data_IF_856678340549
#
_entry.id   IF_856678340549
#
_cell.length_a   1.000
_cell.length_b   1.000
_cell.length_c   1.000
_cell.angle_alpha   90.00
_cell.angle_beta   90.00
_cell.angle_gamma   90.00
#
_symmetry.space_group_name_H-M   'P 1'
#
loop_
_entity.id
_entity.type
_entity.pdbx_description
1 polymer ?
#
# COMPACT_ATOMS: atom_id res chain seq x y z
N UNK A 1 23.50 8.56 7.91
CA UNK A 1 22.33 9.86 8.22
C UNK A 1 21.75 10.39 7.73
N UNK A 2 20.41 10.20 7.28
CA UNK A 2 19.85 11.19 6.42
C UNK A 2 18.64 11.90 7.18
N UNK A 3 17.94 13.15 7.16
CA UNK A 3 17.45 13.62 7.03
C UNK A 3 15.91 13.26 5.93
N UNK A 4 14.55 12.87 6.11
CA UNK A 4 13.71 12.06 6.06
C UNK A 4 12.37 12.90 6.07
N UNK A 5 11.49 13.21 4.69
CA UNK A 5 9.98 13.74 4.97
C UNK A 5 9.51 12.86 4.48
N UNK A 6 8.74 12.10 5.29
CA UNK A 6 7.43 11.28 5.00
C UNK A 6 5.98 11.92 4.88
N UNK A 7 5.66 12.21 4.01
CA UNK A 7 4.15 12.35 3.74
C UNK A 7 3.16 11.12 3.85
N UNK A 8 2.24 11.63 4.58
CA UNK A 8 0.79 10.32 5.11
C UNK A 8 1.63 9.94 6.47
N UNK A 9 2.11 10.48 7.06
CA UNK A 9 3.54 9.93 8.34
C UNK A 9 2.11 9.28 9.23
N UNK A 10 0.86 9.83 9.26
CA UNK A 10 -0.16 9.35 10.61
C UNK A 10 -0.92 8.36 10.18
N UNK A 11 -0.99 7.89 8.90
CA UNK A 11 -1.31 6.68 8.14
C UNK A 11 -0.58 5.42 8.56
N UNK A 12 -1.72 4.32 7.80
CA UNK A 12 -0.85 2.80 8.58
C UNK A 12 0.03 2.33 8.32
N UNK A 13 0.45 2.67 6.65
CA UNK A 13 1.90 2.09 6.17
C UNK A 13 3.10 3.21 7.03
N UNK A 14 2.93 4.98 7.50
CA UNK A 14 3.74 5.71 7.98
C UNK A 14 3.64 5.21 8.93
N UNK A 15 2.82 4.98 9.79
CA UNK A 15 3.74 4.23 11.49
C UNK A 15 4.40 3.80 11.33
N UNK A 16 4.70 2.14 10.50
CA UNK A 16 5.08 1.42 10.23
C UNK A 16 6.56 1.77 9.18
N UNK A 17 6.78 2.64 8.84
CA UNK A 17 7.96 3.03 8.54
C UNK A 17 8.40 4.07 8.94
N UNK A 18 8.34 5.12 9.51
CA UNK A 18 8.80 5.74 10.33
C UNK A 18 9.41 5.16 11.89
N UNK A 19 8.91 4.00 12.34
CA UNK A 19 9.38 3.12 13.35
C UNK A 19 11.07 2.25 12.87
N UNK A 20 10.57 1.75 11.81
CA UNK A 20 11.76 1.30 10.56
C UNK A 20 13.07 2.22 10.58
N UNK A 21 12.82 3.30 9.87
CA UNK A 21 13.59 4.36 9.98
C UNK A 21 14.37 5.09 11.05
N UNK A 22 13.74 4.86 12.05
CA UNK A 22 14.24 5.34 13.08
C UNK A 22 14.97 4.59 13.87
N UNK A 23 14.54 3.11 14.10
CA UNK A 23 15.51 2.35 14.59
C UNK A 23 16.59 2.05 13.64
N UNK A 24 17.36 2.46 12.67
CA UNK A 24 17.96 2.82 11.45
C UNK A 24 19.18 4.45 12.24
N UNK A 25 18.68 5.21 13.17
CA UNK A 25 18.99 6.57 13.69
C UNK A 25 18.86 7.43 12.37
N UNK A 26 17.94 7.53 11.27
CA UNK A 26 17.66 8.65 10.37
C UNK A 26 16.94 9.68 11.25
N UNK A 27 16.87 10.95 10.84
CA UNK A 27 16.15 11.92 11.24
C UNK A 27 14.86 12.29 10.73
N UNK A 28 13.77 12.24 11.05
CA UNK A 28 12.48 12.23 10.09
C UNK A 28 11.75 13.19 10.64
N UNK A 29 10.91 13.79 9.67
CA UNK A 29 9.81 14.75 9.79
C UNK A 29 8.56 14.04 8.89
N UNK A 30 7.81 14.69 9.30
CA UNK A 30 6.31 13.91 8.44
C UNK A 30 5.29 15.16 8.36
N UNK A 31 4.58 14.60 7.33
CA UNK A 31 3.36 15.71 7.26
C UNK A 31 1.75 15.52 7.99
N UNK A 32 1.35 16.26 8.00
CA UNK A 32 -0.18 16.20 8.46
C UNK A 32 -1.21 17.00 8.26
N UNK A 33 -2.44 16.77 8.15
CA UNK A 33 -3.80 17.53 7.35
C UNK A 33 -4.38 18.16 8.66
N UNK A 34 -4.32 17.72 9.97
CA UNK A 34 -4.57 17.77 11.46
C UNK A 34 -3.40 19.13 11.99
N UNK A 35 -4.40 20.41 11.89
CA UNK A 35 -4.16 21.65 12.19
C UNK A 35 -3.52 21.38 13.34
N UNK A 36 -4.01 20.86 14.61
CA UNK A 36 -3.94 20.58 16.03
C UNK A 36 -2.68 19.52 16.47
N UNK A 37 -2.11 18.74 15.69
CA UNK A 37 -1.28 17.43 15.20
C UNK A 37 0.04 18.09 15.22
N UNK A 38 0.97 18.51 16.11
CA UNK A 38 2.30 18.69 16.19
C UNK A 38 3.02 17.48 16.37
N UNK A 39 3.05 16.44 16.93
CA UNK A 39 3.46 15.54 16.88
C UNK A 39 3.09 14.00 16.00
N UNK A 40 3.78 13.13 15.62
CA UNK A 40 3.39 12.05 14.77
C UNK A 40 3.98 10.51 15.66
N UNK A 41 3.73 9.62 15.05
CA UNK A 41 4.54 8.48 15.22
C UNK A 41 6.13 8.61 15.49
N UNK A 42 6.29 8.00 16.92
CA UNK A 42 7.54 7.56 17.16
C UNK A 42 7.95 9.46 17.93
N UNK A 43 6.81 10.14 17.66
CA UNK A 43 7.08 11.56 18.41
C UNK A 43 8.04 12.62 17.69
N UNK A 44 7.85 11.80 16.22
CA UNK A 44 8.81 13.26 14.96
C UNK A 44 7.87 13.84 14.87
N UNK A 45 8.35 15.09 14.90
CA UNK A 45 8.08 16.42 14.31
C UNK A 45 6.91 16.48 12.68
N UNK A 46 5.37 17.43 12.90
CA UNK A 46 4.86 17.12 11.84
C UNK A 46 4.43 18.51 11.59
N UNK A 47 4.56 18.58 10.00
CA UNK A 47 4.46 20.13 9.16
C UNK A 47 3.20 19.78 8.76
N UNK A 48 2.67 20.92 9.01
CA UNK A 48 0.69 21.13 8.39
C UNK A 48 1.21 21.69 6.59
N UNK A 49 0.16 20.26 6.31
CA UNK A 49 0.05 20.52 4.71
C UNK A 49 -1.23 20.08 4.78
N UNK A 50 -2.49 20.89 4.95
CA UNK A 50 -4.07 20.90 5.07
C UNK A 50 -4.00 20.25 3.30
N UNK A 51 -3.86 20.58 2.27
CA UNK A 51 -4.17 19.91 0.93
C UNK A 51 -2.95 19.34 0.31
N UNK A 52 -3.21 18.70 -0.38
CA UNK A 52 -2.48 18.11 -1.35
C UNK A 52 -2.51 18.13 -3.04
N UNK A 53 -2.31 19.20 -3.24
CA UNK A 53 -2.85 19.68 -4.87
C UNK A 53 -1.32 20.20 -5.24
N UNK A 54 -1.94 21.05 -6.69
CA UNK A 54 -1.07 22.04 -7.70
C UNK A 54 -0.48 22.89 -6.89
N UNK A 55 -1.22 23.32 -5.64
CA UNK A 55 -1.14 25.00 -4.94
C UNK A 55 -0.54 24.89 -3.83
N UNK A 56 -0.06 23.47 -3.50
CA UNK A 56 0.85 23.26 -1.74
C UNK A 56 2.45 23.88 -2.28
N UNK A 57 2.58 24.77 -0.88
CA UNK A 57 3.56 25.30 -0.99
C UNK A 57 4.10 24.22 -0.09
N UNK A 58 5.51 23.71 -0.46
CA UNK A 58 6.28 22.76 0.04
C UNK A 58 7.87 23.19 0.76
N UNK A 59 8.19 24.35 0.51
CA UNK A 59 9.25 24.83 0.50
C UNK A 59 9.91 24.86 1.97
N UNK A 60 8.51 25.14 3.20
CA UNK A 60 9.17 25.18 4.58
C UNK A 60 9.22 24.08 4.63
N UNK A 61 8.65 22.89 4.47
CA UNK A 61 8.49 21.48 4.72
C UNK A 61 9.82 20.73 4.30
N UNK A 62 10.15 20.91 3.04
CA UNK A 62 10.88 20.13 2.11
C UNK A 62 13.00 20.53 2.80
N UNK A 63 12.77 21.82 3.49
CA UNK A 63 14.13 22.30 3.58
C UNK A 63 15.15 21.51 4.35
N UNK A 64 16.47 21.15 3.58
CA UNK A 64 17.28 19.79 4.13
C UNK A 64 17.01 18.69 4.20
N UNK A 65 15.94 18.29 3.83
CA UNK A 65 15.62 17.02 3.71
C UNK A 65 16.44 15.82 2.08
N UNK A 66 16.81 15.15 2.27
CA UNK A 66 17.88 14.06 1.71
C UNK A 66 17.08 13.15 0.82
N UNK A 67 15.82 12.66 1.62
CA UNK A 67 15.33 11.65 1.04
C UNK A 67 13.62 12.05 1.28
N UNK A 68 12.63 11.98 0.52
CA UNK A 68 11.41 12.16 0.38
C UNK A 68 10.67 10.36 0.08
N UNK A 69 10.08 9.98 1.15
CA UNK A 69 8.66 9.35 1.59
C UNK A 69 7.16 9.37 1.13
N UNK A 70 7.00 9.25 -0.17
CA UNK A 70 5.66 10.01 -0.38
C UNK A 70 4.45 8.70 -0.15
N UNK A 71 3.76 8.21 1.14
CA UNK A 71 3.26 7.63 1.34
C UNK A 71 1.28 8.09 0.95
N UNK A 72 1.17 9.40 1.28
CA UNK A 72 0.53 10.21 0.84
C UNK A 72 -0.76 9.64 -0.04
N UNK A 73 -1.63 10.05 -0.37
CA UNK A 73 -2.51 9.45 -1.50
C UNK A 73 -4.23 9.63 -0.68
N UNK A 74 -5.48 9.91 -1.82
CA UNK A 74 -6.32 9.28 -2.19
C UNK A 74 -6.58 7.87 -2.17
N UNK A 75 -7.12 6.85 -1.33
CA UNK A 75 -7.32 5.48 -2.01
C UNK A 75 -7.97 5.48 -1.87
N UNK A 76 -8.80 4.03 -2.79
CA UNK A 76 -10.34 3.69 -3.16
C UNK A 76 -10.64 3.76 -1.88
N UNK A 77 -12.05 4.64 -2.36
CA UNK A 77 -13.21 4.25 -1.66
C UNK A 77 -14.21 3.35 -2.21
N UNK A 78 -14.92 2.33 -1.43
CA UNK A 78 -16.19 1.90 -2.29
C UNK A 78 -17.15 2.17 -2.74
N UNK A 79 -18.41 2.80 -3.18
CA UNK A 79 -18.65 3.45 -3.97
C UNK A 79 -18.94 4.18 -5.19
N UNK A 80 -20.23 4.29 -5.64
CA UNK A 80 -20.21 4.94 -7.41
C UNK A 80 -19.28 5.66 -7.31
N UNK A 81 -18.46 5.59 -8.66
CA UNK A 81 -17.37 6.58 -9.18
C UNK A 81 -18.20 7.94 -9.26
N UNK A 82 -17.99 8.67 -8.59
CA UNK A 82 -18.98 10.81 -8.99
C UNK A 82 -17.71 11.11 -9.40
N UNK A 83 -17.85 12.03 -10.45
CA UNK A 83 -17.29 13.21 -11.08
C UNK A 83 -16.53 13.96 -10.22
N UNK A 84 -16.84 14.22 -8.68
CA UNK A 84 -16.15 14.55 -7.63
C UNK A 84 -14.93 13.63 -7.33
N UNK A 85 -15.17 12.77 -6.79
CA UNK A 85 -14.51 11.73 -6.75
C UNK A 85 -12.93 11.57 -8.02
N UNK A 86 -13.65 11.64 -8.92
CA UNK A 86 -12.40 11.30 -10.17
C UNK A 86 -11.50 12.97 -9.98
N UNK A 87 -11.87 14.04 -9.73
CA UNK A 87 -11.19 15.51 -9.58
C UNK A 87 -10.11 15.22 -8.12
N UNK A 88 -10.89 14.65 -7.34
CA UNK A 88 -9.95 14.00 -6.30
C UNK A 88 -8.82 13.32 -6.24
N UNK A 89 -9.23 12.53 -6.78
CA UNK A 89 -7.84 11.42 -7.42
C UNK A 89 -6.51 12.02 -8.04
N UNK A 90 -7.36 12.90 -9.15
CA UNK A 90 -6.76 14.08 -10.06
C UNK A 90 -5.71 14.71 -9.34
N UNK A 91 -6.12 15.39 -8.27
CA UNK A 91 -5.27 16.53 -7.79
C UNK A 91 -4.64 16.01 -6.24
N UNK A 92 -5.03 15.26 -5.97
CA UNK A 92 -4.05 14.33 -4.63
C UNK A 92 -2.91 13.40 -5.23
N UNK A 93 -3.44 12.53 -6.30
CA UNK A 93 -2.30 11.61 -6.42
C UNK A 93 -1.75 11.82 -7.61
N UNK A 94 -2.28 12.51 -8.46
CA UNK A 94 -1.19 13.34 -9.87
C UNK A 94 -0.89 14.21 -9.21
N UNK A 95 -1.32 15.35 -9.85
CA UNK A 95 -0.93 16.70 -8.88
C UNK A 95 0.25 17.36 -8.27
N UNK A 96 -0.59 16.74 -6.98
CA UNK A 96 -0.01 16.72 -5.69
C UNK A 96 1.55 16.05 -5.45
N UNK A 97 1.20 14.94 -6.04
CA UNK A 97 2.34 14.23 -6.21
C UNK A 97 3.57 15.12 -7.22
N UNK A 98 2.82 15.09 -8.42
CA UNK A 98 4.11 15.84 -9.57
C UNK A 98 4.76 17.35 -8.84
N UNK A 99 4.01 18.18 -7.90
CA UNK A 99 3.92 19.56 -7.07
C UNK A 99 5.44 18.71 -6.30
N UNK A 100 5.23 17.73 -5.22
CA UNK A 100 6.14 17.43 -4.41
C UNK A 100 7.14 16.88 -5.05
N UNK A 101 7.53 16.45 -6.01
CA UNK A 101 8.20 15.86 -6.98
C UNK A 101 9.20 16.87 -7.19
N UNK A 102 8.52 18.31 -7.86
CA UNK A 102 8.91 19.18 -8.82
C UNK A 102 9.52 20.57 -7.52
N UNK A 103 8.99 20.00 -6.49
CA UNK A 103 9.71 21.19 -5.55
C UNK A 103 11.21 20.22 -4.45
N UNK A 104 10.90 19.04 -4.35
CA UNK A 104 12.00 18.18 -4.04
C UNK A 104 12.99 18.29 -5.05
N UNK A 105 13.04 18.28 -6.18
CA UNK A 105 14.07 18.64 -7.49
C UNK A 105 14.72 19.94 -7.33
N UNK A 106 13.61 21.37 -7.30
CA UNK A 106 14.45 22.38 -6.80
C UNK A 106 15.18 22.63 -5.88
N UNK A 107 15.02 21.67 -4.20
CA UNK A 107 15.64 22.07 -3.43
C UNK A 107 16.69 21.40 -3.20
N UNK A 108 17.24 20.11 -4.22
CA UNK A 108 18.35 19.34 -4.01
C UNK A 108 17.84 18.24 -3.08
N UNK A 109 16.62 17.82 -3.22
CA UNK A 109 16.72 16.39 -2.50
C UNK A 109 16.85 15.57 -3.84
N UNK A 110 17.95 14.31 -3.03
CA UNK A 110 18.56 13.44 -3.40
C UNK A 110 17.70 12.40 -4.35
N UNK A 111 16.80 11.82 -3.46
CA UNK A 111 15.82 10.41 -3.66
C UNK A 111 14.30 10.82 -3.44
N UNK A 112 13.48 10.11 -4.03
CA UNK A 112 11.96 10.36 -4.13
C UNK A 112 10.98 8.81 -4.28
N UNK A 113 11.13 8.22 -3.21
CA UNK A 113 10.29 7.13 -3.13
C UNK A 113 9.25 7.19 -2.61
N UNK A 114 7.96 6.71 -3.92
CA UNK A 114 7.23 6.33 -4.00
C UNK A 114 5.99 5.22 -3.82
N UNK A 115 4.97 5.36 -2.92
CA UNK A 115 4.47 4.18 -2.69
C UNK A 115 3.52 3.92 -3.92
N UNK A 116 3.28 3.36 -4.67
CA UNK A 116 2.42 2.86 -5.89
C UNK A 116 1.48 1.50 -5.43
N UNK A 117 0.63 1.26 -6.64
CA UNK A 117 -0.16 -0.04 -7.02
C UNK A 117 0.40 -0.91 -7.96
N UNK A 118 0.18 -2.65 -7.28
CA UNK A 118 -0.35 -3.15 -8.61
C UNK A 118 -1.12 -3.25 -9.53
N UNK A 119 -2.58 -2.49 -8.97
CA UNK A 119 -3.38 -2.37 -10.06
C UNK A 119 -2.95 -1.26 -11.20
N UNK A 120 -1.95 -0.70 -11.57
CA UNK A 120 -1.12 0.05 -12.23
C UNK A 120 -0.81 -1.10 -13.08
N UNK A 121 -0.64 -2.43 -12.80
CA UNK A 121 -0.25 -3.21 -14.11
C UNK A 121 -1.74 -4.16 -14.23
N UNK A 122 -2.76 -3.99 -13.46
CA UNK A 122 -3.92 -4.76 -13.36
C UNK A 122 -4.54 -5.50 -12.41
N UNK A 123 -5.67 -5.89 -12.17
CA UNK A 123 -6.73 -6.47 -11.28
C UNK A 123 -6.99 -7.89 -10.83
N UNK A 124 -6.17 -8.96 -12.04
CA UNK A 124 -5.84 -9.91 -12.20
C UNK A 124 -4.57 -10.37 -12.88
N UNK A 125 -4.66 -11.80 -12.25
CA UNK A 125 -3.37 -12.49 -13.60
C UNK A 125 -3.79 -13.63 -13.68
N UNK A 126 -3.39 -14.53 -15.33
CA UNK A 126 -4.09 -15.65 -15.44
C UNK A 126 -3.25 -16.51 -15.49
N UNK A 127 -2.03 -16.28 -15.90
CA UNK A 127 -1.33 -17.54 -16.31
C UNK A 127 0.35 -17.15 -15.49
N UNK A 128 0.64 -16.15 -15.13
CA UNK A 128 1.73 -15.72 -14.74
C UNK A 128 1.59 -14.63 -13.61
N UNK A 129 2.45 -14.43 -12.56
CA UNK A 129 2.46 -13.32 -11.68
C UNK A 129 2.69 -12.30 -12.50
N UNK A 130 2.44 -10.79 -11.90
CA UNK A 130 2.77 -9.50 -12.70
C UNK A 130 4.25 -9.64 -12.50
N UNK A 131 5.36 -8.69 -13.63
CA UNK A 131 6.73 -8.34 -13.15
C UNK A 131 6.43 -6.78 -13.62
N UNK A 132 7.48 -6.32 -13.56
CA UNK A 132 8.27 -4.69 -14.23
C UNK A 132 8.01 -4.23 -15.46
N UNK A 133 8.48 -5.75 -16.38
CA UNK A 133 7.82 -5.53 -18.01
C UNK A 133 6.46 -5.51 -18.80
N UNK A 134 6.01 -5.95 -17.73
CA UNK A 134 4.19 -5.81 -17.76
C UNK A 134 3.74 -4.80 -18.43
N UNK A 135 2.86 -4.92 -19.64
CA UNK A 135 2.06 -3.82 -19.79
C UNK A 135 1.49 -2.58 -18.60
N UNK A 136 1.57 -1.99 -18.49
CA UNK A 136 0.51 -1.17 -17.48
C UNK A 136 -0.99 -1.43 -18.37
N UNK A 137 -1.71 -1.71 -17.20
CA UNK A 137 -3.15 -1.95 -17.64
C UNK A 137 -4.32 -1.43 -16.31
N UNK A 138 -4.28 0.17 -15.58
CA UNK A 138 -5.04 0.25 -15.06
C UNK A 138 -6.67 0.89 -15.15
N UNK A 139 -7.55 0.08 -14.46
CA UNK A 139 -8.50 -0.06 -14.78
C UNK A 139 -10.00 0.53 -14.12
N UNK A 140 -9.28 1.29 -12.86
CA UNK A 140 -9.75 2.48 -11.62
C UNK A 140 -9.12 3.69 -11.57
N UNK A 141 -10.01 4.63 -11.15
CA UNK A 141 -9.72 5.39 -11.55
C UNK A 141 -8.65 6.20 -10.11
N UNK A 142 -8.09 5.23 -9.09
CA UNK A 142 -7.24 5.05 -8.15
C UNK A 142 -6.09 4.75 -8.74
N UNK A 143 -5.92 3.57 -9.82
CA UNK A 143 -5.03 3.06 -10.47
C UNK A 143 -4.28 4.09 -11.57
N UNK A 144 -5.39 4.50 -12.16
CA UNK A 144 -5.22 5.57 -13.27
C UNK A 144 -4.51 6.74 -12.89
N UNK A 145 -4.79 6.89 -11.40
CA UNK A 145 -3.84 8.27 -10.99
C UNK A 145 -2.82 7.87 -10.81
N UNK A 146 -2.81 6.91 -9.63
CA UNK A 146 -1.49 6.16 -9.65
C UNK A 146 -0.53 5.73 -10.89
N UNK A 147 -0.74 5.59 -11.80
CA UNK A 147 -0.12 5.53 -13.32
C UNK A 147 0.29 6.55 -13.61
N UNK A 148 -0.45 7.61 -13.63
CA UNK A 148 -0.41 9.08 -14.43
C UNK A 148 0.87 9.54 -13.06
N UNK A 149 0.88 9.37 -11.83
CA UNK A 149 2.06 9.95 -11.20
C UNK A 149 3.08 9.26 -11.34
N UNK A 150 3.48 8.44 -11.45
CA UNK A 150 4.54 7.79 -11.75
C UNK A 150 5.10 7.92 -13.04
N UNK A 151 4.22 8.34 -14.30
CA UNK A 151 4.28 8.96 -15.45
C UNK A 151 5.58 10.28 -15.30
N UNK A 152 4.83 10.87 -14.50
CA UNK A 152 5.43 12.34 -14.03
C UNK A 152 6.28 12.44 -13.35
N UNK A 153 6.50 11.45 -12.68
CA UNK A 153 7.71 11.46 -11.90
C UNK A 153 9.13 10.55 -12.54
N UNK A 154 9.09 10.08 -13.17
CA UNK A 154 9.78 9.68 -14.31
C UNK A 154 10.10 10.59 -15.50
N UNK A 155 9.20 11.26 -15.96
CA UNK A 155 9.92 12.82 -16.41
C UNK A 155 10.35 13.44 -15.74
N UNK A 156 10.05 13.60 -14.36
CA UNK A 156 10.72 14.62 -13.55
C UNK A 156 12.29 14.37 -13.44
N UNK A 157 12.26 12.79 -13.16
CA UNK A 157 13.68 12.19 -13.19
C UNK A 157 14.70 12.59 -14.26
N UNK A 158 14.09 12.69 -15.68
CA UNK A 158 14.77 12.58 -16.82
C UNK A 158 15.15 14.13 -17.00
N UNK A 159 14.47 15.01 -16.28
CA UNK A 159 14.78 16.48 -16.62
C UNK A 159 15.73 16.98 -15.44
N UNK A 160 15.61 16.68 -14.54
CA UNK A 160 16.15 17.20 -13.49
C UNK A 160 17.17 16.41 -12.48
N UNK A 161 17.03 14.89 -12.33
CA UNK A 161 18.28 13.92 -11.97
C UNK A 161 17.92 13.77 -10.85
N UNK A 162 16.47 13.78 -10.49
CA UNK A 162 15.87 13.81 -9.14
C UNK A 162 16.22 11.95 -8.99
N UNK A 163 16.64 10.90 -8.18
CA UNK A 163 16.16 9.34 -7.86
C UNK A 163 14.58 9.43 -7.66
N UNK A 164 14.27 8.27 -8.10
CA UNK A 164 12.75 8.21 -7.95
C UNK A 164 12.64 6.73 -8.21
N UNK A 165 12.18 6.30 -7.21
CA UNK A 165 12.30 4.54 -6.61
C UNK A 165 10.42 4.32 -6.19
N UNK A 166 10.06 3.81 -7.65
CA UNK A 166 8.24 3.51 -7.22
C UNK A 166 8.08 1.98 -6.71
N UNK A 167 7.60 1.45 -5.74
CA UNK A 167 6.99 0.73 -4.91
C UNK A 167 5.95 0.46 -5.75
N UNK A 168 5.43 -0.45 -6.31
CA UNK A 168 4.04 -1.21 -6.51
C UNK A 168 3.86 -1.82 -5.81
N UNK A 169 2.51 -2.49 -4.95
CA UNK A 169 2.56 -3.13 -3.83
C UNK A 169 0.90 -3.89 -4.03
N UNK A 170 0.78 -4.74 -4.35
CA UNK A 170 -0.18 -5.33 -3.77
C UNK A 170 -1.38 -5.34 -2.68
N UNK A 171 -2.13 -5.55 -2.31
CA UNK A 171 -2.75 -5.52 -0.91
C UNK A 171 -1.66 -5.11 0.42
N UNK A 172 -1.38 -4.24 1.06
CA UNK A 172 -0.73 -4.88 2.30
C UNK A 172 -1.86 -4.42 3.40
N UNK A 173 -1.23 -5.53 4.44
CA UNK A 173 -2.03 -6.22 5.91
C UNK A 173 -0.69 -5.72 7.16
N UNK A 174 -1.03 -5.94 7.81
CA UNK A 174 -0.53 -5.49 9.44
C UNK A 174 -1.95 -4.67 10.33
N UNK A 175 -0.66 -5.11 11.41
CA UNK A 175 -0.99 -3.72 12.58
C UNK A 175 -1.81 -2.56 11.87
N UNK A 176 -2.76 -2.03 12.18
CA UNK A 176 -3.63 -0.64 12.16
C UNK A 176 -4.10 -0.62 10.63
N UNK A 177 -4.38 -2.08 10.00
CA UNK A 177 -4.80 -2.33 8.38
C UNK A 177 -6.20 -1.97 8.94
N UNK A 178 -7.00 -1.34 7.60
CA UNK A 178 -8.14 -0.93 7.56
C UNK A 178 -8.87 -1.63 6.39
N UNK A 179 -10.03 -0.91 6.15
CA UNK A 179 -10.92 -1.17 4.94
C UNK A 179 -11.55 -3.14 4.46
N UNK A 180 -10.78 -3.47 3.62
CA UNK A 180 -11.44 -4.94 3.24
C UNK A 180 -10.64 -6.28 4.19
N UNK A 181 -9.58 -5.55 4.10
CA UNK A 181 -8.35 -6.97 5.25
C UNK A 181 -9.37 -6.60 6.92
N UNK A 182 -9.63 -5.46 7.46
CA UNK A 182 -10.27 -5.46 8.10
C UNK A 182 -11.33 -5.86 8.11
N UNK A 183 -12.06 -5.70 7.28
CA UNK A 183 -13.62 -6.20 7.12
C UNK A 183 -13.56 -8.13 7.16
N UNK A 184 -12.42 -8.41 6.31
CA UNK A 184 -12.20 -9.82 6.47
C UNK A 184 -11.87 -10.85 8.28
N UNK A 185 -11.05 -9.75 8.38
CA UNK A 185 -10.90 -9.93 10.55
C UNK A 185 -11.96 -9.83 11.07
N UNK A 186 -12.95 -9.04 11.29
CA UNK A 186 -14.12 -8.97 11.29
C UNK A 186 -15.47 -10.07 10.99
N UNK A 187 -15.49 -10.72 10.00
CA UNK A 187 -15.92 -11.54 9.21
C UNK A 187 -15.94 -12.82 10.13
N UNK A 188 -14.04 -13.33 10.03
CA UNK A 188 -13.55 -15.19 10.61
C UNK A 188 -13.91 -14.50 12.73
N UNK A 189 -13.59 -13.09 13.06
CA UNK A 189 -13.91 -13.40 14.24
C UNK A 189 -15.42 -13.37 14.73
N UNK A 190 -16.00 -13.41 13.91
CA UNK A 190 -17.61 -13.03 14.17
C UNK A 190 -18.38 -14.77 13.64
N UNK A 191 -17.42 -15.26 13.16
CA UNK A 191 -17.36 -16.48 12.32
C UNK A 191 -18.82 -16.58 11.47
N UNK A 192 -18.65 -15.53 10.68
CA UNK A 192 -19.94 -15.63 9.20
C UNK A 192 -19.34 -16.67 8.42
N UNK A 193 -20.57 -17.22 8.04
CA UNK A 193 -20.93 -17.68 7.12
C UNK A 193 -20.02 -17.76 6.02
N UNK A 194 -19.02 -18.45 5.22
CA UNK A 194 -18.43 -17.69 3.58
C UNK A 194 -18.06 -18.81 2.69
N UNK A 195 -18.85 -18.41 1.41
CA UNK A 195 -18.63 -19.48 0.42
C UNK A 195 -17.41 -19.58 -0.79
N UNK A 196 -16.52 -19.85 0.82
CA UNK A 196 -15.03 -19.51 0.25
C UNK A 196 -14.52 -21.06 0.01
N UNK A 197 -15.07 -22.02 0.12
CA UNK A 197 -14.15 -23.61 -0.10
C UNK A 197 -14.16 -23.68 -1.30
N UNK A 198 -14.35 -23.50 -2.12
CA UNK A 198 -14.48 -23.97 -3.60
C UNK A 198 -13.45 -22.61 -4.42
N UNK A 199 -12.83 -22.15 -3.78
CA UNK A 199 -11.94 -20.57 -4.01
C UNK A 199 -10.13 -21.34 -4.07
N UNK A 200 -9.92 -21.38 -5.27
CA UNK A 200 -8.25 -21.59 -5.65
C UNK A 200 -7.62 -20.82 -6.37
N UNK A 201 -7.66 -19.81 -6.17
CA UNK A 201 -7.24 -18.49 -6.69
C UNK A 201 -5.85 -18.38 -5.79
N UNK A 202 -4.78 -17.78 -6.28
CA UNK A 202 -3.47 -17.28 -5.59
C UNK A 202 -3.51 -15.87 -5.72
N UNK A 203 -3.19 -15.38 -4.34
CA UNK A 203 -3.08 -13.87 -4.31
C UNK A 203 -1.80 -13.37 -3.43
N UNK A 204 -1.29 -12.42 -4.24
CA UNK A 204 0.21 -11.80 -3.29
C UNK A 204 -0.28 -11.10 -2.16
N UNK A 205 0.17 -11.03 -1.15
CA UNK A 205 0.53 -9.90 -0.49
C UNK A 205 1.29 -9.02 0.05
N UNK A 206 1.40 -8.17 1.08
CA UNK A 206 2.52 -7.57 1.58
C UNK A 206 2.60 -7.06 2.71
N UNK A 207 3.04 -7.79 3.56
CA UNK A 207 3.04 -7.18 5.12
C UNK A 207 3.48 -5.84 5.12
N UNK A 208 2.87 -4.94 6.40
CA UNK A 208 3.39 -3.50 6.35
C UNK A 208 4.90 -3.41 7.02
N UNK A 209 5.42 -4.68 7.47
CA UNK A 209 6.60 -4.83 8.48
C UNK A 209 7.67 -5.32 7.14
N UNK A 210 7.10 -6.10 6.30
CA UNK A 210 8.11 -6.23 4.79
C UNK A 210 8.17 -5.07 3.67
N UNK A 211 6.92 -4.43 3.98
CA UNK A 211 6.95 -2.68 3.04
C UNK A 211 8.11 -2.17 3.81
N UNK A 212 7.82 -1.60 4.96
CA UNK A 212 8.59 -1.13 5.92
C UNK A 212 10.61 -1.05 5.56
N UNK A 213 10.76 -2.60 5.64
CA UNK A 213 12.38 -2.86 5.31
C UNK A 213 12.48 -2.52 4.06
N UNK A 214 11.35 -3.10 2.91
CA UNK A 214 12.16 -2.55 1.24
C UNK A 214 11.93 -1.06 1.07
N UNK A 215 11.13 -0.55 1.80
CA UNK A 215 11.26 1.46 2.17
C UNK A 215 12.65 1.75 2.34
N UNK A 216 13.17 1.06 3.49
CA UNK A 216 14.14 1.46 4.49
C UNK A 216 15.73 1.32 3.71
N UNK A 217 15.36 -0.25 2.96
CA UNK A 217 16.32 -0.43 1.64
C UNK A 217 17.04 0.32 1.01
N UNK A 218 15.35 0.73 0.35
CA UNK A 218 15.60 1.99 -1.03
C UNK A 218 16.23 3.51 -0.49
N UNK A 219 16.01 3.43 0.73
CA UNK A 219 16.33 4.86 1.36
C UNK A 219 18.27 4.77 1.49
N UNK A 220 18.78 3.47 2.34
CA UNK A 220 19.67 3.55 2.38
C UNK A 220 20.78 3.13 1.75
N UNK A 221 20.20 2.10 0.29
CA UNK A 221 21.14 2.06 -0.91
C UNK A 221 22.17 3.07 -1.58
N UNK A 222 23.53 3.24 -1.53
CA UNK A 222 24.03 4.41 -1.87
C UNK A 222 23.58 4.79 -3.44
N UNK A 223 23.74 3.58 -4.39
CA UNK A 223 23.82 3.87 -5.98
C UNK A 223 22.52 2.97 -6.73
N UNK A 224 21.47 3.59 -6.07
CA UNK A 224 20.07 2.69 -6.38
C UNK A 224 19.65 3.54 -7.54
N UNK A 225 19.25 2.84 -8.89
CA UNK A 225 18.94 3.34 -9.94
C UNK A 225 17.37 3.92 -9.90
N UNK A 226 17.32 5.13 -10.29
CA UNK A 226 15.61 5.10 -10.74
C UNK A 226 14.80 4.45 -11.57
N UNK A 227 14.10 3.60 -10.67
CA UNK A 227 13.62 2.29 -11.53
C UNK A 227 12.00 1.79 -10.79
N UNK A 228 11.07 1.04 -11.18
CA UNK A 228 9.77 0.22 -10.58
C UNK A 228 10.57 -0.76 -10.17
N UNK A 229 9.95 -1.13 -8.68
CA UNK A 229 10.06 -2.12 -8.21
C UNK A 229 8.22 -3.07 -7.70
N UNK A 230 8.25 -4.10 -7.94
CA UNK A 230 7.06 -5.00 -7.40
C UNK A 230 7.61 -5.91 -6.16
N UNK A 231 6.62 -5.54 -5.64
CA UNK A 231 6.78 -5.96 -3.76
C UNK A 231 5.67 -7.32 -3.61
N UNK A 232 6.34 -8.00 -3.40
CA UNK A 232 5.44 -8.67 -2.10
C UNK A 232 6.00 -9.78 -0.74
N UNK A 233 5.35 -10.63 -0.11
CA UNK A 233 5.85 -11.61 1.05
C UNK A 233 6.49 -12.65 0.07
N UNK A 234 6.42 -12.82 -1.00
CA UNK A 234 6.74 -13.75 -1.61
C UNK A 234 6.08 -15.14 -1.57
N UNK A 235 5.36 -15.70 -1.26
CA UNK A 235 4.58 -16.32 -0.97
C UNK A 235 2.97 -16.33 -1.24
N UNK A 236 2.19 -16.68 -2.24
CA UNK A 236 1.10 -17.26 -2.73
C UNK A 236 -0.26 -17.53 -1.55
N UNK A 237 -1.26 -17.26 -1.57
CA UNK A 237 -1.81 -17.74 -0.83
C UNK A 237 -3.43 -17.49 -1.14
N UNK A 238 -4.31 -18.74 -1.39
CA UNK A 238 -5.76 -18.57 -1.67
C UNK A 238 -6.80 -18.09 -1.04
N UNK A 239 -7.95 -17.35 -1.13
CA UNK A 239 -8.29 -16.76 -0.22
C UNK A 239 -9.19 -17.77 0.77
N UNK A 240 -9.52 -18.77 0.73
CA UNK A 240 -10.00 -19.73 1.57
C UNK A 240 -8.87 -20.05 2.35
N UNK A 241 -7.71 -20.27 1.85
CA UNK A 241 -6.58 -20.47 3.04
C UNK A 241 -6.44 -19.33 4.41
N UNK A 242 -6.21 -18.13 3.34
CA UNK A 242 -6.32 -17.29 3.97
C UNK A 242 -6.89 -16.84 5.44
N UNK A 243 -8.38 -17.09 4.91
CA UNK A 243 -9.60 -17.26 6.13
C UNK A 243 -9.30 -18.61 7.01
N UNK A 244 -9.13 -19.42 6.53
CA UNK A 244 -8.82 -20.62 7.79
C UNK A 244 -7.52 -20.38 8.40
N UNK A 245 -6.09 -20.03 7.98
CA UNK A 245 -4.97 -19.18 8.81
C UNK A 245 -5.50 -17.95 9.49
N UNK A 246 -6.38 -16.77 9.31
CA UNK A 246 -6.97 -15.93 10.41
C UNK A 246 -7.67 -16.07 11.62
N UNK A 247 -8.81 -17.45 10.89
CA UNK A 247 -9.34 -17.77 12.07
C UNK A 247 -8.87 -18.81 12.94
N UNK A 248 -7.34 -19.33 12.78
CA UNK A 248 -6.55 -20.63 13.46
C UNK A 248 -5.62 -19.37 14.53
N UNK A 249 -5.66 -18.27 13.74
CA UNK A 249 -4.78 -17.36 15.04
C UNK A 249 -5.95 -16.65 16.42
N UNK A 250 -7.04 -16.36 15.35
CA UNK A 250 -7.88 -15.77 16.37
C UNK A 250 -8.39 -16.74 17.09
N UNK A 251 -8.07 -18.18 17.48
CA UNK A 251 -8.33 -19.03 18.43
C UNK A 251 -9.94 -19.36 17.91
N UNK A 252 -10.63 -19.66 16.43
CA UNK A 252 -12.25 -19.64 16.46
C UNK A 252 -11.87 -20.83 15.14
N UNK A 253 -13.08 -21.80 15.09
CA UNK A 253 -12.91 -22.19 13.87
C UNK A 253 -13.76 -21.97 12.56
N UNK A 254 -12.90 -21.97 11.58
CA UNK A 254 -13.45 -21.55 10.38
C UNK A 254 -15.00 -21.98 9.98
N UNK A 255 -15.71 -20.57 9.29
CA UNK A 255 -16.72 -21.30 8.65
C UNK A 255 -16.65 -21.19 7.33
N UNK A 256 -15.93 -22.02 6.56
CA UNK A 256 -16.23 -22.20 4.77
C UNK A 256 -16.97 -22.94 4.65
N UNK A 257 -17.91 -23.07 3.14
CA UNK A 257 -18.26 -23.96 2.65
C UNK A 257 -18.39 -24.02 1.22
N UNK A 258 -18.93 -25.31 0.53
CA UNK A 258 -18.44 -25.31 -0.77
C UNK A 258 -19.52 -24.55 -1.06
N UNK A 259 -19.62 -23.83 -2.41
CA UNK A 259 -20.28 -23.53 -3.44
C UNK A 259 -19.96 -23.75 -4.88
N UNK A 260 -20.38 -24.21 -6.03
CA UNK A 260 -19.55 -24.40 -7.48
C UNK A 260 -19.31 -22.66 -7.93
N UNK A 261 -18.47 -22.06 -8.39
CA UNK A 261 -18.23 -20.84 -8.69
C UNK A 261 -18.80 -20.68 -9.71
N UNK A 262 -19.76 -21.25 -10.46
CA UNK A 262 -20.58 -20.64 -11.33
C UNK A 262 -22.19 -20.14 -10.39
N UNK A 263 -22.38 -20.53 -9.64
CA UNK A 263 -23.16 -20.55 -8.91
C UNK A 263 -22.92 -19.46 -7.77
N UNK A 264 -21.96 -19.30 -7.62
CA UNK A 264 -21.24 -18.17 -6.70
C UNK A 264 -21.63 -16.91 -7.26
N UNK A 265 -21.01 -16.69 -8.68
CA UNK A 265 -21.17 -15.32 -9.37
C UNK A 265 -22.69 -15.38 -10.27
N UNK A 266 -23.27 -16.42 -10.00
CA UNK A 266 -25.28 -15.91 -10.42
C UNK A 266 -25.45 -15.51 -9.59
N UNK A 267 -25.45 -15.85 -8.05
CA UNK A 267 -25.65 -15.08 -7.05
C UNK A 267 -25.30 -14.04 -7.03
N UNK A 268 -24.04 -13.52 -7.38
CA UNK A 268 -23.56 -12.37 -6.89
C UNK A 268 -24.13 -11.38 -7.93
N UNK A 269 -24.48 -11.35 -8.95
CA UNK A 269 -25.05 -10.66 -9.85
C UNK A 269 -26.45 -10.30 -9.91
N UNK A 270 -27.35 -11.34 -9.15
CA UNK A 270 -28.68 -10.94 -8.59
C UNK A 270 -28.59 -9.99 -7.12
N UNK A 271 -27.78 -9.86 -6.40
CA UNK A 271 -27.24 -9.16 -5.49
C UNK A 271 -26.44 -7.72 -5.40
N UNK A 272 -26.37 -7.67 -6.55
CA UNK A 272 -25.44 -6.13 -6.43
C UNK A 272 -23.82 -7.10 -6.08
N UNK A 273 -23.54 -7.96 -6.00
CA UNK A 273 -21.95 -8.30 -5.30
C UNK A 273 -21.16 -8.49 -6.17
N UNK A 274 -21.19 -8.38 -7.57
CA UNK A 274 -20.12 -9.40 -8.89
C UNK A 274 -19.03 -8.82 -7.78
N UNK A 275 -18.29 -7.12 -7.87
CA UNK A 275 -17.19 -6.96 -7.74
C UNK A 275 -16.42 -7.91 -6.92
N UNK A 276 -17.67 -7.89 -5.62
CA UNK A 276 -16.69 -8.73 -4.12
C UNK A 276 -16.48 -10.23 -4.48
N UNK A 277 -17.51 -10.93 -5.33
CA UNK A 277 -17.08 -11.81 -5.68
C UNK A 277 -15.78 -12.05 -6.25
N UNK A 278 -15.87 -11.19 -7.56
CA UNK A 278 -14.42 -11.30 -8.22
C UNK A 278 -13.37 -10.72 -7.77
N UNK A 279 -13.21 -10.10 -6.72
CA UNK A 279 -12.08 -10.00 -5.62
C UNK A 279 -11.78 -11.11 -5.19
N UNK A 280 -12.73 -11.74 -4.60
CA UNK A 280 -12.26 -12.90 -3.31
C UNK A 280 -12.02 -13.99 -4.17
N UNK A 281 -12.19 -14.28 -5.46
CA UNK A 281 -11.85 -15.42 -6.39
C UNK A 281 -10.70 -15.43 -7.67
N UNK A 282 -10.57 -14.11 -8.02
CA UNK A 282 -9.85 -13.64 -8.71
C UNK A 282 -8.00 -13.80 -8.06
N UNK A 283 -7.25 -14.16 -9.21
CA UNK A 283 -5.68 -14.41 -8.68
C UNK A 283 -5.20 -12.97 -9.01
N UNK A 284 -4.14 -12.72 -8.22
CA UNK A 284 -3.36 -11.85 -8.29
C UNK A 284 -2.01 -11.66 -7.45
N UNK A 285 -1.30 -12.44 -8.73
CA UNK A 285 0.02 -12.77 -8.29
C UNK A 285 1.14 -11.85 -8.61
N UNK A 286 1.96 -11.35 -8.11
CA UNK A 286 3.39 -10.29 -8.27
C UNK A 286 4.69 -10.85 -7.99
N UNK A 287 5.41 -10.93 -9.32
CA UNK A 287 6.88 -11.66 -8.67
C UNK A 287 7.67 -10.20 -8.46
N UNK A 288 8.53 -10.62 -7.05
CA UNK A 288 9.44 -9.41 -6.42
C UNK A 288 10.78 -10.06 -6.78
N UNK A 289 11.05 -10.59 -7.92
CA UNK A 289 12.55 -11.19 -8.14
C UNK A 289 13.87 -9.71 -7.95
N UNK A 290 13.14 -9.20 -8.80
CA UNK A 290 13.83 -7.87 -9.39
C UNK A 290 14.69 -6.81 -7.93
N UNK A 291 13.99 -6.86 -7.14
CA UNK A 291 14.13 -5.96 -5.66
C UNK A 291 14.84 -7.13 -4.86
N UNK A 292 14.69 -7.95 -4.92
CA UNK A 292 15.77 -9.28 -4.36
C UNK A 292 17.16 -8.95 -4.86
N UNK A 293 17.09 -9.14 -5.80
CA UNK A 293 18.49 -9.21 -6.70
C UNK A 293 19.61 -8.06 -6.86
N UNK A 294 18.64 -6.96 -7.28
CA UNK A 294 19.80 -5.60 -7.35
C UNK A 294 19.41 -4.83 -5.74
N UNK A 295 18.63 -5.00 -5.09
CA UNK A 295 19.10 -4.42 -3.70
C UNK A 295 19.17 -5.46 -2.53
N UNK A 296 19.52 -6.93 -3.25
CA UNK A 296 19.95 -7.96 -1.84
C UNK A 296 19.05 -7.77 -0.87
N UNK A 297 17.58 -7.55 -1.03
CA UNK A 297 16.01 -7.20 -0.16
C UNK A 297 15.11 -8.69 -0.15
N UNK A 298 15.75 -9.37 0.93
CA UNK A 298 14.35 -10.26 1.04
C UNK A 298 13.32 -9.43 1.98
N UNK A 299 11.89 -10.22 2.14
CA UNK A 299 11.00 -10.07 3.35
C UNK A 299 11.13 -10.61 4.98
N UNK A 300 11.58 -9.98 5.45
CA UNK A 300 11.96 -10.17 7.08
C UNK A 300 11.07 -10.79 7.92
N UNK A 301 9.78 -10.82 7.05
CA UNK A 301 8.53 -11.77 7.92
C UNK A 301 8.13 -12.27 6.95
N UNK A 302 7.88 -13.70 7.20
CA UNK A 302 7.02 -14.73 6.70
C UNK A 302 5.93 -14.25 6.93
N UNK A 303 4.57 -14.65 5.97
CA UNK A 303 3.03 -14.57 5.59
C UNK A 303 2.57 -14.68 7.18
N UNK A 304 2.77 -15.80 7.44
CA UNK A 304 2.25 -16.22 8.59
C UNK A 304 2.81 -15.27 9.95
N UNK A 305 3.52 -15.22 10.50
CA UNK A 305 4.34 -13.99 11.02
C UNK A 305 3.48 -12.88 11.16
N UNK A 306 3.55 -12.05 9.64
CA UNK A 306 2.58 -11.41 9.94
C UNK A 306 1.06 -11.48 9.95
N UNK A 307 0.49 -12.23 9.15
CA UNK A 307 -1.00 -12.60 9.73
C UNK A 307 -0.77 -12.54 11.87
N UNK A 308 -0.06 -13.52 12.00
CA UNK A 308 -0.37 -13.64 13.25
C UNK A 308 -0.20 -12.39 14.05
N UNK A 309 1.00 -11.21 13.71
CA UNK A 309 1.08 -10.03 14.80
C UNK A 309 -0.11 -9.18 14.35
N UNK A 310 -0.93 -9.21 12.93
CA UNK A 310 -1.75 -8.59 12.36
C UNK A 310 -3.67 -8.54 13.32
N UNK A 311 -3.53 -10.55 13.33
CA UNK A 311 -4.67 -10.57 14.36
C UNK A 311 -4.16 -10.28 15.76
N UNK A 312 -3.24 -10.14 16.72
CA UNK A 312 -2.62 -10.09 17.36
C UNK A 312 -3.36 -8.40 17.95
N UNK A 313 -2.90 -7.88 16.97
CA UNK A 313 -3.54 -6.18 17.08
C UNK A 313 -4.91 -6.50 17.15
N UNK A 314 -5.40 -6.89 16.42
CA UNK A 314 -6.61 -7.10 15.80
C UNK A 314 -7.38 -7.10 17.38
N UNK A 315 -7.01 -8.43 17.86
CA UNK A 315 -7.57 -9.42 19.35
C UNK A 315 -7.79 -7.60 20.48
N UNK A 316 -6.55 -7.00 20.42
CA UNK A 316 -5.99 -5.89 21.34
C UNK A 316 -7.10 -4.91 21.06
N UNK A 317 -7.28 -4.57 19.90
CA UNK A 317 -8.09 -3.26 19.64
C UNK A 317 -9.80 -3.24 19.49
N UNK A 318 -10.24 -4.67 18.94
CA UNK A 318 -11.69 -5.47 18.67
C UNK A 318 -12.40 -4.91 19.76
N UNK A 319 -12.11 -4.45 20.95
CA UNK A 319 -12.91 -4.44 22.40
C UNK A 319 -13.50 -2.64 22.30
N UNK A 320 -12.47 -1.95 21.70
CA UNK A 320 -12.94 -0.50 21.38
C UNK A 320 -13.89 -0.34 20.53
N UNK A 321 -13.68 -0.86 19.09
CA UNK A 321 -14.69 -0.66 18.14
C UNK A 321 -16.86 -1.18 18.43
N UNK A 322 -16.67 -1.52 19.56
CA UNK A 322 -18.09 -2.04 20.23
C UNK A 322 -19.02 -1.27 20.41
N UNK A 323 -18.54 0.23 20.21
CA UNK A 323 -19.76 1.17 20.52
C UNK A 323 -20.22 2.01 19.07
#
# INVERSE_FOLDING_TARGET
MSKILVTGASGFVGHAVIKSLREQGHVICGTTRDETAKRGPENIPLYLVPKLDKDTDWDHVITGADVIIHLAARVHEMGNQTNSQQQEYITVNEEGTQKLALAAANAGVKRFVFISTIKVNGEKTYDCPFTENDEVNPNDLYSISKSNAEKSLLRIHKNTGLEVIILRVPLVYGPRVKGNFYSLLWACAKRKLLPLKSVKNFRSFLYVGNLSSAITKCVSEPDIETKIYLLSDGVDISTSKLVETISVFLGVRPRIFYIPIGLLFWLSRLFGKLEVVERLTGSLQVDSTLIREELDWSPPFTLEEGLERTVQWFNEHRRYDKN
#
